data_IF_298479761817
#
_entry.id   IF_298479761817
#
_cell.length_a   1.000
_cell.length_b   1.000
_cell.length_c   1.000
_cell.angle_alpha   90.00
_cell.angle_beta   90.00
_cell.angle_gamma   90.00
#
_symmetry.space_group_name_H-M   'P 1'
#
loop_
_entity.id
_entity.type
_entity.pdbx_description
1 polymer ?
#
# COMPACT_ATOMS: atom_id res chain seq x y z
N UNK A 1 9.90 13.11 -10.29
CA UNK A 1 8.75 13.84 -11.14
C UNK A 1 7.38 13.45 -9.93
N UNK A 2 6.58 14.63 -9.87
CA UNK A 2 5.65 14.43 -8.98
C UNK A 2 4.28 14.39 -9.55
N UNK A 3 3.17 13.16 -8.95
CA UNK A 3 1.86 12.30 -9.56
C UNK A 3 0.88 13.06 -8.81
N UNK A 4 -0.09 13.26 -8.91
CA UNK A 4 -1.38 13.22 -8.54
C UNK A 4 -2.37 12.31 -8.50
N UNK A 5 -2.90 11.25 -7.96
CA UNK A 5 -3.49 10.60 -8.18
C UNK A 5 -4.93 11.37 -7.71
N UNK A 6 -6.29 10.90 -8.08
CA UNK A 6 -7.92 11.46 -7.45
C UNK A 6 -7.88 10.64 -6.17
N UNK A 7 -8.18 11.67 -5.33
CA UNK A 7 -8.59 11.19 -3.90
C UNK A 7 -9.55 10.14 -3.66
N UNK A 8 -9.38 9.06 -2.91
CA UNK A 8 -11.07 8.39 -2.94
C UNK A 8 -10.98 7.53 -1.78
N UNK A 9 -12.30 8.12 -0.86
CA UNK A 9 -13.18 7.31 -0.13
C UNK A 9 -13.63 5.68 0.02
N UNK A 10 -13.78 4.95 1.19
CA UNK A 10 -14.37 3.43 1.19
C UNK A 10 -15.48 3.57 0.56
N UNK A 11 -16.44 4.38 0.54
CA UNK A 11 -17.65 5.26 0.64
C UNK A 11 -18.16 4.74 -1.08
N UNK A 12 -17.30 5.68 -1.84
CA UNK A 12 -16.89 6.32 -3.09
C UNK A 12 -16.60 5.03 -4.08
N UNK A 13 -17.27 3.95 -4.89
CA UNK A 13 -16.95 3.36 -5.46
C UNK A 13 -16.17 3.87 -6.87
N UNK A 14 -17.02 4.66 -7.10
CA UNK A 14 -16.25 5.52 -8.44
C UNK A 14 -15.09 5.86 -8.37
N UNK A 15 -14.83 6.49 -7.02
CA UNK A 15 -13.34 7.47 -7.02
C UNK A 15 -12.57 6.35 -7.18
N UNK A 16 -12.84 5.12 -6.24
CA UNK A 16 -11.65 4.22 -6.07
C UNK A 16 -11.59 3.36 -7.33
N UNK A 17 -13.01 3.56 -8.18
CA UNK A 17 -12.14 2.88 -9.86
C UNK A 17 -11.46 3.94 -10.50
N UNK A 18 -11.40 5.06 -10.37
CA UNK A 18 -11.15 6.01 -10.92
C UNK A 18 -9.27 6.25 -10.25
N UNK A 19 -8.84 6.07 -8.78
CA UNK A 19 -8.50 5.94 -8.66
C UNK A 19 -7.01 5.20 -8.89
N UNK A 20 -7.52 3.89 -9.16
CA UNK A 20 -7.09 2.54 -9.35
C UNK A 20 -6.71 2.60 -10.42
N UNK A 21 -7.44 2.81 -11.24
CA UNK A 21 -7.51 3.39 -13.23
C UNK A 21 -6.24 4.10 -13.50
N UNK A 22 -5.62 5.06 -12.77
CA UNK A 22 -4.95 6.49 -12.39
C UNK A 22 -3.24 5.56 -12.10
N UNK A 23 -3.67 5.00 -11.24
CA UNK A 23 -2.34 4.19 -10.64
C UNK A 23 -1.97 3.29 -11.33
N UNK A 24 -2.60 2.33 -12.40
CA UNK A 24 -1.96 1.11 -13.35
C UNK A 24 -1.56 2.45 -14.31
N UNK A 25 -2.40 3.29 -14.99
CA UNK A 25 -1.93 4.00 -16.42
C UNK A 25 -0.12 4.74 -15.62
N UNK A 26 0.05 4.86 -14.41
CA UNK A 26 0.98 5.43 -13.92
C UNK A 26 1.69 4.46 -13.81
N UNK A 27 1.95 3.24 -13.23
CA UNK A 27 2.72 1.91 -13.48
C UNK A 27 3.38 1.40 -14.69
N UNK A 28 1.89 1.86 -15.90
CA UNK A 28 2.71 1.23 -17.08
C UNK A 28 3.37 2.23 -17.64
N UNK A 29 3.18 3.59 -17.54
CA UNK A 29 4.32 4.86 -17.80
C UNK A 29 5.71 4.33 -17.00
N UNK A 30 5.55 4.44 -16.01
CA UNK A 30 7.16 4.51 -15.39
C UNK A 30 7.77 2.97 -15.27
N UNK A 31 7.12 1.80 -15.10
CA UNK A 31 7.31 0.46 -15.13
C UNK A 31 8.80 0.66 -13.78
N UNK A 32 7.96 0.67 -12.63
CA UNK A 32 8.70 0.37 -11.63
C UNK A 32 9.38 -0.68 -11.09
N UNK A 33 11.04 -1.15 -10.84
CA UNK A 33 11.58 -2.13 -10.34
C UNK A 33 11.14 -2.27 -8.85
N UNK A 34 10.28 -1.01 -8.18
CA UNK A 34 9.94 -1.47 -6.78
C UNK A 34 8.73 -0.43 -6.37
N UNK A 35 7.92 -0.82 -5.54
CA UNK A 35 6.79 -0.07 -5.17
C UNK A 35 6.71 -0.12 -3.67
N UNK A 36 6.88 1.26 -2.85
CA UNK A 36 6.91 1.81 -1.70
C UNK A 36 5.73 2.24 -1.36
N UNK A 37 4.82 1.95 -0.33
CA UNK A 37 3.77 3.08 0.34
C UNK A 37 3.43 2.56 1.54
N UNK A 38 2.60 3.74 2.10
CA UNK A 38 2.02 3.96 3.58
C UNK A 38 0.50 4.34 3.25
N UNK A 39 0.53 4.28 2.31
CA UNK A 39 -1.18 4.85 1.76
C UNK A 39 -2.33 3.84 1.94
N UNK A 40 -3.21 5.05 1.55
CA UNK A 40 -4.34 4.32 1.76
C UNK A 40 -4.69 3.26 0.30
N UNK A 41 -5.76 3.82 -0.52
CA UNK A 41 -6.82 2.67 -1.34
C UNK A 41 -5.57 2.85 -2.83
N UNK A 42 -5.07 4.08 -2.98
CA UNK A 42 -4.07 4.20 -4.04
C UNK A 42 -2.73 3.63 -3.85
N UNK A 43 -2.63 3.50 -2.21
CA UNK A 43 -1.42 2.75 -2.21
C UNK A 43 -1.75 0.87 -2.18
N UNK A 44 -2.40 0.92 -1.88
CA UNK A 44 -2.81 -0.55 -1.92
C UNK A 44 -3.11 -1.32 -3.45
N UNK A 45 -3.45 -0.46 -4.54
CA UNK A 45 -3.85 -0.45 -5.79
C UNK A 45 -2.15 -0.61 -6.77
N UNK A 46 -1.47 0.31 -5.91
CA UNK A 46 0.29 0.82 -7.02
C UNK A 46 0.68 -0.71 -6.41
N UNK A 47 0.88 -1.72 -4.68
CA UNK A 47 1.41 -2.47 -4.58
C UNK A 47 0.69 -4.12 -5.58
N UNK A 48 -1.03 -3.86 -5.67
CA UNK A 48 -1.45 -4.89 -6.14
C UNK A 48 -1.17 -5.14 -7.66
N UNK A 49 -1.23 -3.56 -8.21
CA UNK A 49 -0.80 -3.71 -9.59
C UNK A 49 0.77 -4.05 -9.84
N UNK A 50 1.26 -3.09 -9.33
CA UNK A 50 2.83 -3.58 -8.77
C UNK A 50 3.43 -4.70 -8.98
N UNK A 51 2.76 -5.69 -8.54
CA UNK A 51 2.95 -7.18 -8.23
C UNK A 51 2.45 -7.92 -9.47
N UNK A 52 1.85 -7.62 -10.39
CA UNK A 52 1.41 -7.95 -11.68
C UNK A 52 2.52 -7.39 -12.41
N UNK A 53 2.85 -6.59 -12.72
CA UNK A 53 4.08 -6.04 -13.54
C UNK A 53 5.37 -6.25 -13.01
N UNK A 54 5.54 -7.34 -12.25
CA UNK A 54 6.85 -7.61 -11.65
C UNK A 54 7.79 -6.84 -10.73
N UNK A 55 6.55 -5.78 -10.33
CA UNK A 55 7.81 -4.64 -9.35
C UNK A 55 7.85 -5.61 -7.63
N UNK A 56 8.91 -5.06 -7.50
CA UNK A 56 8.96 -5.12 -5.92
C UNK A 56 8.29 -4.47 -4.92
N UNK A 57 7.28 -5.03 -4.26
CA UNK A 57 6.20 -4.32 -3.01
C UNK A 57 6.56 -4.34 -1.78
N UNK A 58 6.84 -3.07 -1.46
CA UNK A 58 6.82 -2.97 0.06
C UNK A 58 5.48 -2.07 0.60
N UNK A 59 4.83 -2.35 1.71
CA UNK A 59 3.91 -2.07 2.62
C UNK A 59 4.56 -1.58 4.00
N UNK A 60 4.24 -0.55 3.88
CA UNK A 60 4.97 0.06 5.77
C UNK A 60 3.03 0.53 6.28
N UNK A 61 2.76 -0.07 7.01
CA UNK A 61 1.55 0.58 7.60
C UNK A 61 1.55 1.83 8.19
N UNK A 62 0.45 2.81 7.96
CA UNK A 62 0.53 4.19 9.19
C UNK A 62 1.36 4.03 10.38
N UNK A 63 2.28 5.12 10.97
CA UNK A 63 2.10 4.89 11.92
C UNK A 63 0.86 5.37 13.07
N UNK A 64 -0.13 6.29 12.24
CA UNK A 64 -1.34 6.47 13.09
C UNK A 64 -2.08 5.20 13.26
N UNK A 65 -1.80 3.98 13.14
CA UNK A 65 -2.62 2.45 13.06
C UNK A 65 -2.07 1.31 14.76
N UNK A 66 -2.77 2.42 15.36
CA UNK A 66 -1.53 2.03 17.08
C UNK A 66 -2.14 0.64 17.21
N UNK A 67 -3.38 0.72 17.08
CA UNK A 67 -4.73 -0.52 17.59
C UNK A 67 -4.84 -1.84 16.34
N UNK A 68 -5.23 -1.03 15.45
CA UNK A 68 -4.92 -2.24 14.01
C UNK A 68 -4.66 -1.99 12.90
N UNK A 69 -4.12 -2.85 12.21
CA UNK A 69 -3.71 -2.33 10.82
C UNK A 69 -4.56 -1.68 9.85
N UNK A 70 -4.42 -1.02 8.88
CA UNK A 70 -5.44 -0.41 8.23
C UNK A 70 -5.86 -1.09 7.11
N UNK A 71 -7.12 -1.00 6.77
CA UNK A 71 -7.73 -2.22 6.00
C UNK A 71 -6.98 -2.18 4.86
N UNK A 72 -6.52 -1.20 4.11
CA UNK A 72 -5.51 -1.24 2.85
C UNK A 72 -4.38 -2.03 3.19
N UNK A 73 -3.50 -1.93 4.49
CA UNK A 73 -3.16 -2.85 5.13
C UNK A 73 -2.77 -4.47 5.18
N UNK A 74 -3.93 -4.48 5.73
CA UNK A 74 -4.64 -5.91 5.84
C UNK A 74 -4.53 -6.72 4.47
N UNK A 75 -5.20 -6.28 3.39
CA UNK A 75 -5.22 -6.25 2.03
C UNK A 75 -3.83 -6.63 1.48
N UNK A 76 -3.19 -5.63 1.60
CA UNK A 76 -2.10 -5.25 0.80
C UNK A 76 -0.78 -6.62 1.11
N UNK A 77 -0.92 -7.01 2.08
CA UNK A 77 0.33 -8.02 2.77
C UNK A 77 -0.35 -9.65 1.96
N UNK A 78 -1.36 -9.48 1.21
CA UNK A 78 -1.13 -10.86 0.33
C UNK A 78 -0.29 -10.45 -0.96
N UNK A 79 0.23 -9.59 -1.37
CA UNK A 79 0.76 -9.09 -2.40
C UNK A 79 2.00 -8.57 -2.13
N UNK A 80 2.55 -8.39 -0.95
CA UNK A 80 4.13 -7.34 -0.60
C UNK A 80 4.99 -8.68 -0.83
N UNK A 81 6.41 -8.35 -1.17
CA UNK A 81 7.17 -8.70 -0.91
C UNK A 81 7.82 -8.56 0.22
N UNK A 82 7.46 -7.08 1.01
CA UNK A 82 7.71 -7.06 2.76
C UNK A 82 6.59 -6.06 3.17
N UNK A 83 6.37 -6.39 4.44
CA UNK A 83 5.14 -6.01 5.37
C UNK A 83 5.76 -5.24 6.22
N UNK A 84 5.27 -4.49 6.96
CA UNK A 84 5.81 -3.87 8.25
C UNK A 84 4.83 -2.90 8.73
N UNK A 85 5.10 -2.85 10.00
CA UNK A 85 4.32 -2.17 11.04
C UNK A 85 5.10 -1.43 11.90
N UNK A 86 5.09 -0.51 12.68
CA UNK A 86 5.95 0.40 14.00
C UNK A 86 5.52 -0.26 15.36
N UNK A 87 4.29 -0.74 15.23
CA UNK A 87 3.65 -1.02 16.74
C UNK A 87 3.88 -2.86 16.74
N UNK A 88 4.43 -3.20 17.85
CA UNK A 88 4.58 -4.71 18.30
C UNK A 88 3.89 -5.45 18.22
N UNK A 89 2.77 -5.08 19.31
CA UNK A 89 1.28 -5.44 19.53
C UNK A 89 0.83 -6.04 17.87
N UNK A 90 1.17 -5.45 16.93
CA UNK A 90 -0.01 -5.62 15.57
C UNK A 90 1.34 -6.68 14.06
N UNK A 91 1.96 -6.70 15.11
CA UNK A 91 3.07 -7.74 14.55
C UNK A 91 3.12 -9.37 14.23
N UNK A 92 2.78 -10.21 13.53
CA UNK A 92 2.85 -11.58 13.53
C UNK A 92 3.11 -12.28 12.12
N UNK A 93 3.39 -13.40 12.96
CA UNK A 93 3.82 -14.70 11.71
C UNK A 93 3.67 -14.42 10.29
N UNK A 94 4.50 -14.73 9.33
CA UNK A 94 4.46 -14.13 8.08
C UNK A 94 3.77 -12.68 7.70
N UNK A 95 3.88 -11.82 8.73
CA UNK A 95 4.07 -10.44 8.51
C UNK A 95 2.85 -9.77 9.05
N UNK A 96 2.58 -8.85 9.12
CA UNK A 96 3.13 -7.13 9.38
C UNK A 96 4.53 -7.84 10.10
N UNK A 97 5.90 -7.23 9.90
CA UNK A 97 6.84 -7.25 10.81
C UNK A 97 6.95 -6.39 11.23
N UNK A 98 7.52 -6.04 12.85
CA UNK A 98 7.62 -4.95 13.41
C UNK A 98 8.63 -4.40 12.93
N UNK A 99 8.86 -3.33 12.57
CA UNK A 99 10.24 -2.52 12.20
C UNK A 99 10.42 -1.13 12.90
N UNK A 100 11.66 -0.67 13.27
CA UNK A 100 11.10 0.82 13.61
C UNK A 100 10.25 1.67 14.32
N UNK A 101 11.04 2.36 14.94
CA UNK A 101 9.54 3.55 15.84
C UNK A 101 10.31 4.59 16.16
N UNK A 102 9.18 5.71 15.21
CA UNK A 102 9.43 7.11 15.63
C UNK A 102 9.14 7.62 16.49
N UNK A 103 8.72 6.73 17.69
CA UNK A 103 8.29 7.21 18.84
C UNK A 103 9.22 6.45 20.33
#
# INVERSE_FOLDING_TARGET
DFHVIPNSTRWSKWDLLRSAFHVVRLLLKLRPDVVITTGAAPGYFAVRFGTWLGARCVWIDSVANAAELSLSGKKAGAFVDLWLTQWPSLAREGGPHFTGSVL
#
